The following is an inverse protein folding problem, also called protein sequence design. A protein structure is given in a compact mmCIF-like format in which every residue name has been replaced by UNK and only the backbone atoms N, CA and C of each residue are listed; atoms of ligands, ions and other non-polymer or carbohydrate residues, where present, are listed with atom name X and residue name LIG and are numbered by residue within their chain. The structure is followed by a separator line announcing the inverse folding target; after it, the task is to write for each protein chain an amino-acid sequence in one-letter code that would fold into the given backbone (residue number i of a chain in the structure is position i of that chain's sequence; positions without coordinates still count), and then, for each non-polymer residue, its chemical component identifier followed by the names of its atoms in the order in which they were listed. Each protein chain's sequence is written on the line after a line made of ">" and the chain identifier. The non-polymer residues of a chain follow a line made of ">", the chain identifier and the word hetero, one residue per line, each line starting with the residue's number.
data_IF_096170009229
#
_entry.id   IF_096170009229
#
_cell.length_a   1.000
_cell.length_b   1.000
_cell.length_c   1.000
_cell.angle_alpha   90.00
_cell.angle_beta   90.00
_cell.angle_gamma   90.00
#
_symmetry.space_group_name_H-M   'P 1'
#
loop_
_entity.id
_entity.type
_entity.pdbx_description
1 polymer ?
#
# COMPACT_ATOMS: atom_id res chain seq x y z
N UNK A 1 -7.93 18.90 5.40
CA UNK A 1 -8.77 17.37 4.57
C UNK A 1 -7.31 16.51 4.93
N UNK A 2 -8.02 15.42 6.02
CA UNK A 2 -7.09 14.66 6.36
C UNK A 2 -6.95 13.32 5.07
N UNK A 3 -7.17 13.48 3.99
CA UNK A 3 -6.76 12.40 3.01
C UNK A 3 -6.57 13.20 1.93
N UNK A 4 -5.71 14.39 2.31
CA UNK A 4 -4.70 15.16 1.14
C UNK A 4 -3.49 14.65 0.70
N UNK A 5 -3.85 14.52 -0.68
CA UNK A 5 -2.94 13.71 -1.63
C UNK A 5 -2.63 12.26 -1.36
N UNK A 6 -3.95 11.50 -0.44
CA UNK A 6 -3.53 9.91 -0.49
C UNK A 6 -4.70 9.36 -0.97
N UNK A 7 -4.45 8.62 -2.11
CA UNK A 7 -5.30 7.29 -2.34
C UNK A 7 -5.54 6.73 -1.23
N UNK A 8 -7.21 6.99 -1.05
CA UNK A 8 -7.93 6.24 -0.30
C UNK A 8 -7.90 4.77 -0.20
N UNK A 9 -7.69 3.77 0.20
CA UNK A 9 -8.24 2.19 -0.25
C UNK A 9 -9.68 1.87 -0.14
N UNK A 10 -9.89 1.14 -1.45
CA UNK A 10 -11.66 1.10 -1.15
C UNK A 10 -11.96 0.26 -1.03
N UNK A 11 -10.98 -1.29 -0.45
CA UNK A 11 -11.11 -2.34 0.24
C UNK A 11 -10.21 -2.71 1.17
N UNK A 12 -10.21 -3.73 2.38
CA UNK A 12 -9.76 -4.10 3.15
C UNK A 12 -8.12 -4.43 2.83
N UNK A 13 -7.73 -5.13 1.87
CA UNK A 13 -6.63 -5.73 1.38
C UNK A 13 -5.97 -4.76 0.08
N UNK A 14 -6.57 -3.54 0.05
CA UNK A 14 -5.87 -2.97 -1.03
C UNK A 14 -4.91 -1.42 -0.59
N UNK A 15 -4.54 -1.85 0.54
CA UNK A 15 -3.59 -0.94 1.33
C UNK A 15 -2.24 -0.85 0.51
N UNK A 16 -1.88 -2.14 0.12
CA UNK A 16 -0.64 -1.79 -1.16
C UNK A 16 -0.70 -1.47 -1.87
N UNK A 17 -1.69 -1.76 -2.68
CA UNK A 17 -1.91 -0.78 -3.76
C UNK A 17 -2.49 0.45 -3.77
N UNK A 18 -3.14 1.27 -2.41
CA UNK A 18 -3.15 2.41 -2.15
C UNK A 18 -2.28 2.98 -1.94
N UNK A 19 -1.30 2.96 -0.84
CA UNK A 19 -0.18 3.23 -0.85
C UNK A 19 0.93 3.27 -1.86
N UNK A 20 1.27 2.45 -2.79
CA UNK A 20 1.52 2.47 -3.92
C UNK A 20 1.26 3.52 -5.12
N UNK A 21 -0.01 3.70 -5.09
CA UNK A 21 -0.50 4.62 -5.68
C UNK A 21 -0.10 5.86 -5.63
N UNK A 22 -0.61 6.27 -4.19
CA UNK A 22 -0.42 7.37 -3.27
C UNK A 22 1.28 8.03 -3.62
N UNK A 23 2.43 7.25 -3.11
CA UNK A 23 3.70 7.29 -3.65
C UNK A 23 3.71 8.14 -5.19
N UNK A 24 3.30 6.72 -6.04
CA UNK A 24 3.54 7.42 -7.21
C UNK A 24 3.01 8.50 -7.48
N UNK A 25 1.67 8.49 -7.50
CA UNK A 25 0.94 9.73 -7.46
C UNK A 25 1.54 11.43 -6.87
N UNK A 26 2.30 11.25 -5.71
CA UNK A 26 2.38 12.40 -4.95
C UNK A 26 3.79 12.36 -5.05
N UNK A 27 5.02 11.72 -5.61
CA UNK A 27 6.03 11.66 -5.17
C UNK A 27 6.99 11.14 -6.89
N UNK A 28 6.44 10.98 -7.70
CA UNK A 28 6.90 10.66 -9.31
C UNK A 28 5.89 11.46 -10.03
N UNK A 29 4.51 11.49 -9.85
CA UNK A 29 3.82 12.34 -10.42
C UNK A 29 3.04 12.02 -11.52
N UNK A 30 3.15 10.25 -11.55
CA UNK A 30 1.87 9.98 -12.30
C UNK A 30 0.15 10.30 -12.01
N UNK A 31 -0.45 9.88 -12.80
CA UNK A 31 -2.17 9.54 -12.16
C UNK A 31 -2.81 8.56 -12.53
N UNK A 32 -2.15 7.55 -11.80
CA UNK A 32 -3.11 6.34 -11.66
C UNK A 32 -4.15 6.52 -10.59
N UNK A 33 -5.10 5.78 -10.62
CA UNK A 33 -6.05 5.59 -10.15
C UNK A 33 -5.88 4.22 -8.55
N UNK A 34 -6.51 4.11 -7.83
CA UNK A 34 -5.85 2.29 -7.05
C UNK A 34 -6.30 1.22 -8.42
N UNK A 35 -7.10 1.28 -8.57
CA UNK A 35 -8.01 0.63 -10.06
C UNK A 35 -6.45 0.11 -10.92
N UNK A 36 -6.27 0.83 -11.19
CA UNK A 36 -5.48 0.86 -12.72
C UNK A 36 -3.80 0.21 -11.79
N UNK A 37 -3.52 0.96 -10.55
CA UNK A 37 -2.44 0.40 -9.96
C UNK A 37 -2.41 -1.41 -9.60
N UNK A 38 -3.40 -1.53 -9.19
CA UNK A 38 -4.26 -2.87 -8.86
C UNK A 38 -4.33 -3.77 -10.02
N UNK A 39 -4.53 -3.30 -10.86
CA UNK A 39 -3.93 -3.93 -12.07
C UNK A 39 -3.12 -4.38 -12.64
N UNK A 40 -2.23 -3.30 -12.69
CA UNK A 40 -0.45 -3.49 -13.14
C UNK A 40 0.08 -4.72 -11.47
N UNK A 41 -0.30 -4.47 -10.30
CA UNK A 41 -0.17 -5.05 -9.46
C UNK A 41 0.18 -7.18 -9.89
N UNK A 42 -1.45 -6.99 -10.17
CA UNK A 42 -1.85 -8.60 -10.86
C UNK A 42 -1.18 -8.84 -11.68
N UNK A 43 -0.71 -7.86 -12.51
CA UNK A 43 -0.24 -8.26 -14.29
C UNK A 43 1.07 -8.50 -14.10
N UNK A 44 1.76 -7.82 -13.55
CA UNK A 44 3.20 -8.21 -13.14
C UNK A 44 3.73 -8.48 -11.75
N UNK A 45 2.87 -8.57 -11.14
CA UNK A 45 3.54 -9.17 -9.68
C UNK A 45 3.31 -10.85 -9.70
N UNK A 46 3.26 -11.49 -9.37
CA UNK A 46 3.41 -13.05 -8.87
C UNK A 46 1.50 -13.05 -8.46
N UNK A 47 0.76 -13.67 -9.38
CA UNK A 47 -0.71 -13.21 -9.19
C UNK A 47 -1.26 -14.67 -8.34
N UNK A 48 -0.75 -16.01 -9.11
CA UNK A 48 -1.06 -16.51 -7.69
C UNK A 48 -1.01 -16.93 -6.21
N UNK A 49 0.21 -16.12 -6.29
CA UNK A 49 0.88 -15.51 -4.45
C UNK A 49 0.02 -14.64 -4.02
N UNK A 50 -0.66 -13.60 -5.09
CA UNK A 50 -1.44 -12.45 -4.55
C UNK A 50 -2.29 -13.36 -3.93
N UNK A 51 -2.86 -13.98 -4.59
CA UNK A 51 -4.19 -14.62 -4.57
C UNK A 51 -4.27 -15.32 -2.67
N UNK A 52 -3.25 -16.23 -3.00
CA UNK A 52 -3.14 -16.97 -2.07
C UNK A 52 -2.85 -16.25 -0.30
N UNK A 53 -1.90 -14.98 -0.67
CA UNK A 53 -1.83 -14.56 0.68
C UNK A 53 -2.81 -13.38 0.68
N UNK A 54 -3.65 -12.91 -0.32
CA UNK A 54 -4.74 -11.60 -0.22
C UNK A 54 -3.75 -10.72 0.52
N UNK A 55 -2.70 -10.48 -0.43
CA UNK A 55 -1.70 -9.09 -0.57
C UNK A 55 -0.99 -8.98 -1.94
N UNK A 56 -0.88 -7.86 -2.03
CA UNK A 56 0.28 -7.50 -2.40
C UNK A 56 1.75 -7.01 -1.81
N UNK A 57 3.47 -7.96 -2.13
CA UNK A 57 4.32 -8.01 -1.79
C UNK A 57 5.06 -7.02 -2.18
N UNK A 58 6.22 -6.52 -1.72
CA UNK A 58 7.33 -5.12 -2.23
C UNK A 58 7.80 -5.97 -3.35
N UNK A 59 7.59 -7.10 -3.55
CA UNK A 59 8.51 -7.55 -4.93
C UNK A 59 7.24 -7.82 -5.58
N UNK A 60 5.83 -7.56 -5.86
CA UNK A 60 4.76 -7.37 -7.01
C UNK A 60 5.23 -5.74 -7.33
N UNK A 61 5.23 -5.03 -6.29
CA UNK A 61 5.66 -3.48 -6.62
C UNK A 61 6.43 -3.55 -7.42
N UNK A 62 7.25 -3.64 -6.85
CA UNK A 62 8.92 -3.36 -7.88
C UNK A 62 8.87 -4.08 -9.60
N UNK A 63 7.89 -5.07 -9.17
CA UNK A 63 7.62 -5.48 -10.87
C UNK A 63 7.12 -4.76 -11.47
N UNK A 64 5.83 -4.10 -11.02
CA UNK A 64 5.18 -2.95 -11.20
C UNK A 64 5.91 -1.60 -11.75
N UNK A 65 6.51 -1.39 -10.70
CA UNK A 65 6.77 -0.08 -11.26
C UNK A 65 8.07 -0.31 -12.09
N UNK A 66 8.60 -1.19 -12.31
CA UNK A 66 9.69 -1.31 -12.89
C UNK A 66 9.21 -1.43 -14.60
N UNK A 67 7.93 -2.09 -14.77
CA UNK A 67 6.98 -2.18 -16.25
C UNK A 67 6.53 -0.60 -16.46
N UNK A 68 6.45 0.34 -15.41
CA UNK A 68 6.53 1.76 -15.38
C UNK A 68 7.83 2.58 -16.16
N UNK A 69 8.79 1.10 -16.25
CA UNK A 69 9.78 2.30 -16.55
C UNK A 69 11.23 3.21 -15.53
N UNK A 70 10.81 2.51 -14.17
CA UNK A 70 11.26 3.22 -13.28
C UNK A 70 12.14 1.79 -12.37
N UNK A 71 12.90 2.74 -11.71
CA UNK A 71 13.97 2.02 -10.43
C UNK A 71 13.09 2.11 -9.45
N UNK A 72 13.32 0.98 -8.82
CA UNK A 72 12.77 0.72 -7.08
C UNK A 72 13.50 -0.57 -6.38
N UNK A 73 13.08 -0.27 -5.45
CA UNK A 73 13.61 -1.96 -4.88
C UNK A 73 12.89 -1.74 -3.01
N UNK A 74 13.10 -3.24 -2.61
CA UNK A 74 12.98 -3.00 -1.07
C UNK A 74 14.27 -3.31 -0.42
N UNK A 75 14.79 -2.27 0.77
CA UNK A 75 16.07 -2.36 1.44
C UNK A 75 15.55 -2.65 2.92
N UNK A 76 16.29 -3.04 3.99
CA UNK A 76 16.37 -3.13 5.44
C UNK A 76 17.63 -2.04 5.94
N UNK A 77 16.75 -1.32 6.77
CA UNK A 77 17.88 -0.42 7.49
C UNK A 77 16.88 -0.12 8.79
N UNK A 78 18.52 0.77 9.40
CA UNK A 78 18.02 1.33 10.82
C UNK A 78 16.77 2.48 10.65
N UNK A 79 16.48 2.72 11.63
CA UNK A 79 15.67 3.86 11.78
C UNK A 79 16.23 5.40 11.13
N UNK A 80 17.68 5.60 11.74
CA UNK A 80 18.64 6.47 10.54
C UNK A 80 18.34 6.32 9.93
N UNK A 81 18.16 5.82 9.15
CA UNK A 81 18.46 5.36 7.34
C UNK A 81 17.10 5.48 6.98
N UNK A 82 16.26 5.08 7.64
CA UNK A 82 14.55 5.54 7.13
C UNK A 82 14.27 7.86 7.09
N UNK A 83 15.19 8.00 8.20
CA UNK A 83 14.79 9.17 8.23
C UNK A 83 16.18 10.24 7.61
N UNK A 84 17.25 9.85 7.33
CA UNK A 84 18.69 10.21 6.49
C UNK A 84 17.71 10.21 5.38
N UNK A 85 17.74 9.43 4.42
CA UNK A 85 17.23 8.79 3.19
C UNK A 85 16.04 9.97 2.33
N UNK A 86 15.74 10.99 3.47
CA UNK A 86 14.86 12.29 3.44
C UNK A 86 14.24 12.38 2.24
N UNK A 87 12.92 11.00 2.03
CA UNK A 87 12.30 10.93 0.57
C UNK A 87 11.31 10.03 1.22
N UNK A 88 9.51 10.19 0.47
CA UNK A 88 8.76 9.02 0.46
C UNK A 88 9.38 7.88 0.53
N UNK A 89 8.64 6.88 1.79
CA UNK A 89 8.87 5.33 1.10
C UNK A 89 7.49 4.61 1.55
N UNK A 90 7.27 3.55 1.00
CA UNK A 90 6.77 2.08 1.52
C UNK A 90 7.23 1.71 2.79
N UNK A 91 6.50 1.41 3.97
CA UNK A 91 6.90 0.76 4.81
C UNK A 91 5.67 -0.04 5.07
N UNK A 92 6.11 -1.44 5.86
CA UNK A 92 5.05 -2.53 6.35
C UNK A 92 5.08 -1.68 7.85
N UNK A 93 3.80 -1.60 8.17
CA UNK A 93 3.70 -1.92 9.96
C UNK A 93 2.70 -3.07 10.24
N UNK A 94 2.71 -3.37 11.49
CA UNK A 94 1.73 -3.98 12.26
C UNK A 94 0.92 -3.38 13.29
N UNK A 95 -0.35 -3.96 13.04
CA UNK A 95 -1.46 -3.61 14.37
C UNK A 95 -2.19 -4.55 14.51
N UNK A 96 -1.64 -5.24 15.64
CA UNK A 96 -2.69 -6.25 16.45
C UNK A 96 -2.07 -7.45 15.53
N UNK A 97 -1.26 -7.53 15.38
CA UNK A 97 -0.62 -8.83 14.63
C UNK A 97 -1.46 -8.77 13.17
N UNK A 98 -1.87 -7.65 12.23
CA UNK A 98 -2.46 -7.53 11.33
C UNK A 98 -1.56 -6.80 9.84
N UNK A 99 -0.69 -6.65 9.19
CA UNK A 99 0.22 -6.39 8.29
C UNK A 99 -0.50 -5.25 7.39
N UNK A 100 -0.01 -4.10 7.62
CA UNK A 100 -0.56 -3.40 6.61
C UNK A 100 0.66 -2.03 6.19
N UNK A 101 0.42 -1.45 5.18
CA UNK A 101 1.32 -0.82 4.14
C UNK A 101 0.83 0.68 4.07
N UNK A 102 1.86 1.42 4.74
CA UNK A 102 1.55 2.84 4.78
C UNK A 102 3.19 3.71 3.91
N UNK A 103 2.64 5.17 3.54
CA UNK A 103 4.03 6.18 3.08
C UNK A 103 4.70 6.57 4.01
N UNK A 104 5.68 6.33 4.35
CA UNK A 104 6.63 7.34 5.31
C UNK A 104 6.59 8.91 4.57
N UNK A 105 6.12 9.73 5.30
CA UNK A 105 6.43 11.01 4.88
C UNK A 105 8.14 11.65 5.30
N UNK A 106 7.82 11.66 6.78
CA UNK A 106 8.72 12.53 7.32
C UNK A 106 8.96 12.24 8.72
N UNK A 107 10.39 12.18 9.77
CA UNK A 107 10.20 12.77 10.47
C UNK A 107 10.60 13.93 11.08
N UNK A 108 9.75 14.85 12.24
CA UNK A 108 9.81 15.99 12.92
C UNK A 108 9.54 15.89 14.48
N UNK A 109 10.01 16.60 14.59
CA UNK A 109 9.63 16.82 16.47
C UNK A 109 9.98 15.10 17.19
N UNK A 110 10.53 14.12 17.04
CA UNK A 110 10.22 13.04 17.24
C UNK A 110 9.02 12.41 17.02
N UNK A 111 8.78 12.61 16.16
CA UNK A 111 7.15 12.12 15.61
C UNK A 111 7.14 11.77 14.03
N UNK A 112 6.93 10.82 13.84
CA UNK A 112 6.91 10.29 12.20
C UNK A 112 5.50 10.44 11.94
N UNK A 113 5.39 10.78 10.55
CA UNK A 113 4.65 11.13 10.05
C UNK A 113 4.00 10.10 8.32
N UNK A 114 3.20 9.77 9.05
CA UNK A 114 2.89 8.62 7.23
C UNK A 114 1.49 9.31 6.44
N UNK A 115 1.44 8.53 5.79
CA UNK A 115 0.08 8.35 4.69
C UNK A 115 -0.14 7.01 4.58
N UNK A 116 -1.61 6.99 5.56
CA UNK A 116 -1.86 5.43 5.82
C UNK A 116 -3.23 5.42 5.09
N UNK A 117 -3.73 5.04 3.52
CA UNK A 117 -4.09 4.45 2.93
C UNK A 117 -5.98 4.28 3.70
N UNK A 118 -6.32 3.92 4.74
CA UNK A 118 -7.24 4.04 5.80
C UNK A 118 -7.68 4.77 6.20
N UNK A 119 -6.30 5.12 6.97
CA UNK A 119 -6.82 6.88 8.40
C UNK A 119 -6.07 8.09 7.74
N UNK A 120 -5.48 8.28 6.83
CA UNK A 120 -5.24 9.57 6.14
C UNK A 120 -3.75 9.99 6.72
N UNK A 121 -3.93 10.89 6.61
CA UNK A 121 -2.35 11.55 7.19
C UNK A 121 -2.22 11.62 8.75
N UNK A 122 -1.21 10.76 8.97
CA UNK A 122 -1.25 10.56 10.42
C UNK A 122 0.07 10.32 11.18
N UNK A 123 -0.32 10.54 12.77
CA UNK A 123 1.77 10.54 12.69
C UNK A 123 1.59 9.62 14.26
N UNK A 124 3.12 9.05 14.33
CA UNK A 124 3.12 8.58 15.51
C UNK A 124 4.71 8.94 15.83
N UNK A 125 4.65 8.87 17.62
CA UNK A 125 5.80 9.31 18.23
C UNK A 125 6.84 8.19 18.01
N UNK A 126 8.28 8.16 17.89
CA UNK A 126 9.27 7.68 17.51
C UNK A 126 9.33 6.16 18.06
N UNK A 127 9.02 6.14 19.05
CA UNK A 127 8.96 4.81 19.88
C UNK A 127 7.85 3.67 19.54
N UNK A 128 6.54 4.29 19.28
CA UNK A 128 5.49 3.33 18.83
C UNK A 128 5.83 3.27 17.57
N UNK A 129 6.69 4.01 16.36
CA UNK A 129 6.83 4.14 15.11
C UNK A 129 7.68 2.54 14.97
N UNK A 130 8.82 2.67 16.10
CA UNK A 130 9.82 1.58 15.60
C UNK A 130 9.06 0.41 16.33
N UNK A 131 8.22 0.07 17.23
CA UNK A 131 7.84 -1.13 17.94
C UNK A 131 6.41 -1.46 16.65
N UNK A 132 6.24 -1.17 15.47
CA UNK A 132 5.12 -1.19 14.62
C UNK A 132 5.59 -1.44 13.82
N UNK A 133 6.44 -0.88 13.37
CA UNK A 133 7.55 -1.16 11.92
C UNK A 133 8.35 -2.83 11.62
N UNK A 134 7.44 -3.33 10.47
CA UNK A 134 8.14 -4.65 10.34
C UNK A 134 9.16 -5.00 9.60
N UNK A 135 10.25 -5.77 10.47
CA UNK A 135 11.16 -6.33 9.78
C UNK A 135 12.15 -5.16 9.34
N UNK A 136 12.36 -3.39 9.94
CA UNK A 136 12.87 -2.43 9.19
C UNK A 136 13.08 -2.62 7.47
N UNK A 137 11.89 -2.91 7.14
CA UNK A 137 11.91 -2.83 5.52
C UNK A 137 10.84 -1.16 4.94
N UNK A 138 11.88 -1.01 3.82
CA UNK A 138 11.54 0.14 2.92
C UNK A 138 11.42 0.01 1.93
N UNK A 139 10.57 0.42 1.34
CA UNK A 139 10.12 0.67 -0.47
C UNK A 139 10.28 1.65 -0.95
N UNK A 140 11.24 1.90 -1.95
CA UNK A 140 11.45 3.17 -2.62
C UNK A 140 12.05 3.29 -3.85
N UNK A 141 11.21 4.54 -4.15
CA UNK A 141 11.03 4.18 -6.03
C UNK A 141 12.47 5.63 -6.30
N UNK A 142 13.16 5.21 -6.90
CA UNK A 142 14.26 5.82 -7.85
C UNK A 142 13.79 7.23 -8.69
N UNK A 143 13.90 8.00 -8.07
CA UNK A 143 13.45 9.68 -8.85
C UNK A 143 14.81 10.51 -8.30
N UNK A 144 14.66 10.97 -10.33
CA UNK A 144 16.23 12.14 -10.32
C UNK A 144 15.47 13.77 -9.24
N UNK A 145 16.29 13.95 -8.50
CA UNK A 145 16.04 14.90 -7.77
C UNK A 145 15.16 15.85 -8.28
N UNK A 146 15.51 16.62 -9.72
CA UNK A 146 14.69 17.83 -10.32
C UNK A 146 13.49 16.97 -10.69
N UNK A 147 13.11 15.82 -10.62
CA UNK A 147 11.93 15.12 -11.59
C UNK A 147 10.51 14.93 -9.75
N UNK A 148 11.18 15.05 -8.35
CA UNK A 148 10.67 14.30 -7.39
C UNK A 148 9.27 15.52 -7.32
N UNK A 149 8.21 15.07 -7.11
CA UNK A 149 7.00 15.83 -6.96
C UNK A 149 7.02 16.46 -5.52
N UNK A 150 6.53 16.72 -4.57
CA UNK A 150 6.29 17.26 -3.58
C UNK A 150 4.63 17.32 -2.65
N UNK A 151 3.85 16.61 -3.06
CA UNK A 151 2.58 16.87 -3.11
C UNK A 151 2.51 15.98 -1.98
N UNK A 152 3.45 14.83 -1.40
CA UNK A 152 3.72 14.29 -0.22
C UNK A 152 4.58 15.34 1.26
N UNK A 153 4.48 16.50 0.76
CA UNK A 153 5.53 16.88 1.56
C UNK A 153 4.89 17.48 2.66
N UNK A 154 5.14 17.67 3.91
CA UNK A 154 4.66 17.84 5.10
C UNK A 154 4.24 19.18 5.15
N UNK A 155 2.62 19.27 5.24
CA UNK A 155 2.23 20.55 5.52
C UNK A 155 1.53 21.02 7.07
N UNK A 156 1.39 22.15 7.53
CA UNK A 156 0.68 22.88 8.71
C UNK A 156 -0.23 21.83 9.24
N UNK A 157 -0.77 21.59 8.64
CA UNK A 157 -2.18 20.79 8.88
C UNK A 157 -1.79 19.37 9.16
N UNK A 158 -1.16 18.83 8.65
CA UNK A 158 -0.14 17.21 8.86
C UNK A 158 0.54 17.27 10.53
N UNK A 159 0.81 18.36 10.89
CA UNK A 159 1.43 18.38 12.33
C UNK A 159 0.51 18.56 13.68
N UNK A 160 -0.68 18.47 13.05
CA UNK A 160 -1.86 18.32 14.15
C UNK A 160 -2.11 16.57 14.55
N UNK A 161 -1.76 16.69 15.65
CA UNK A 161 -1.31 15.34 16.47
C UNK A 161 -3.16 14.57 16.55
N UNK A 162 -2.90 13.18 16.25
CA UNK A 162 -4.07 12.33 16.42
C UNK A 162 -3.68 11.41 17.56
N UNK A 163 -4.46 11.03 19.18
CA UNK A 163 -3.87 10.38 19.79
C UNK A 163 -3.54 9.24 19.31
N UNK A 164 -2.83 8.29 19.66
CA UNK A 164 -2.25 6.40 19.30
C UNK A 164 -3.46 6.33 19.99
N UNK A 165 -4.39 6.70 20.63
CA UNK A 165 -5.84 6.07 21.39
C UNK A 165 -6.46 6.11 20.15
N UNK A 166 -6.99 7.32 19.65
CA UNK A 166 -7.96 7.58 18.09
C UNK A 166 -7.54 6.23 17.35
N UNK A 167 -6.24 6.34 16.60
CA UNK A 167 -5.75 5.73 15.60
C UNK A 167 -5.80 3.94 15.87
N UNK A 168 -5.70 3.59 16.97
CA UNK A 168 -5.74 2.54 17.29
C UNK A 168 -7.15 2.24 17.31
N UNK A 169 -8.20 2.81 17.78
CA UNK A 169 -9.44 2.63 17.76
C UNK A 169 -10.07 2.65 16.56
N UNK A 170 -9.38 3.72 15.68
CA UNK A 170 -10.22 3.20 14.25
C UNK A 170 -9.58 1.95 13.55
N UNK A 171 -8.36 1.82 13.74
CA UNK A 171 -7.62 0.59 13.08
C UNK A 171 -8.59 -0.47 13.49
N UNK A 172 -8.87 -0.82 14.71
CA UNK A 172 -9.62 -1.76 15.28
C UNK A 172 -11.15 -2.02 15.08
N UNK A 173 -12.32 -0.89 14.56
CA UNK A 173 -12.93 -0.52 13.58
C UNK A 173 -12.96 -1.31 12.59
N UNK A 174 -11.81 -0.83 11.52
CA UNK A 174 -11.77 -1.30 10.23
C UNK A 174 -11.30 -2.96 10.01
N UNK A 175 -10.68 -3.60 11.24
CA UNK A 175 -10.04 -4.58 11.53
C UNK A 175 -10.99 -5.52 12.08
N UNK A 176 -12.33 -4.73 12.84
CA UNK A 176 -13.01 -5.94 13.20
C UNK A 176 -13.68 -6.89 12.09
N UNK A 177 -13.94 -6.67 10.77
CA UNK A 177 -14.52 -7.20 9.93
C UNK A 177 -13.73 -7.92 8.98
N UNK A 178 -12.33 -8.21 8.75
CA UNK A 178 -11.60 -8.55 7.92
C UNK A 178 -11.59 -10.38 7.96
N UNK A 179 -11.89 -10.80 9.06
CA UNK A 179 -12.01 -12.39 9.12
C UNK A 179 -13.30 -13.05 7.83
N UNK A 180 -14.34 -12.36 8.14
CA UNK A 180 -15.92 -12.45 7.69
C UNK A 180 -15.98 -12.40 6.22
N UNK A 181 -14.97 -11.15 6.07
CA UNK A 181 -15.08 -10.67 4.22
C UNK A 181 -13.97 -11.52 3.59
N UNK A 182 -12.80 -12.35 4.22
CA UNK A 182 -11.75 -12.67 4.03
C UNK A 182 -12.35 -14.40 3.61
N UNK A 183 -13.49 -14.83 4.43
CA UNK A 183 -13.65 -16.21 3.76
C UNK A 183 -14.71 -15.95 2.92
N UNK A 184 -15.37 -15.00 2.41
CA UNK A 184 -16.31 -14.41 1.69
C UNK A 184 -15.25 -14.79 0.59
N UNK A 185 -14.03 -14.27 0.23
CA UNK A 185 -13.08 -14.21 -0.86
C UNK A 185 -12.37 -15.29 -0.98
N UNK A 186 -12.70 -16.07 -0.53
CA UNK A 186 -11.79 -17.10 -0.29
C UNK A 186 -12.44 -18.38 -1.06
N UNK A 187 -13.66 -18.28 -0.68
CA UNK A 187 -14.72 -19.10 -1.52
C UNK A 187 -14.71 -18.75 -2.90
N UNK A 188 -15.16 -17.17 -3.17
CA UNK A 188 -15.30 -16.63 -4.65
C UNK A 188 -14.02 -17.10 -5.46
N UNK A 189 -12.54 -16.77 -4.48
CA UNK A 189 -11.32 -17.35 -5.21
C UNK A 189 -11.25 -18.39 -5.50
N UNK A 190 -11.62 -19.64 -4.60
CA UNK A 190 -11.51 -20.90 -5.20
C UNK A 190 -12.43 -21.31 -6.11
N UNK A 191 -13.48 -20.53 -6.56
CA UNK A 191 -14.64 -20.54 -7.27
C UNK A 191 -14.12 -20.29 -8.75
N UNK A 192 -12.95 -18.98 -8.64
CA UNK A 192 -12.00 -18.69 -10.13
C UNK A 192 -10.94 -19.78 -10.69
N UNK A 193 -10.62 -20.19 -9.32
CA UNK A 193 -10.00 -21.22 -9.74
C UNK A 193 -9.68 -22.57 -10.51
N UNK A 194 -11.29 -23.21 -10.15
CA UNK A 194 -11.99 -24.12 -11.15
C UNK A 194 -11.85 -23.17 -12.29
N UNK A 195 -11.96 -22.50 -12.74
CA UNK A 195 -12.27 -21.74 -14.73
C UNK A 195 -11.14 -22.28 -15.26
N UNK A 196 -10.28 -23.31 -15.56
CA UNK A 196 -9.41 -24.00 -15.94
C UNK A 196 -9.62 -23.16 -17.54
N UNK A 197 -10.48 -22.75 -17.89
CA UNK A 197 -10.50 -21.49 -19.25
C UNK A 197 -9.49 -20.86 -20.01
N UNK A 198 -8.45 -20.24 -19.08
CA UNK A 198 -7.67 -19.15 -19.40
C UNK A 198 -6.52 -20.41 -20.10
N UNK A 199 -6.42 -20.40 -21.10
CA UNK A 199 -5.38 -20.88 -21.77
C UNK A 199 -4.58 -19.80 -22.23
N UNK A 200 -3.17 -19.91 -22.44
CA UNK A 200 -2.48 -18.62 -22.69
C UNK A 200 -2.73 -18.37 -24.08
N UNK A 201 -3.04 -18.88 -24.51
CA UNK A 201 -4.13 -18.88 -26.42
C UNK A 201 -5.28 -18.09 -26.28
N UNK A 202 -5.90 -17.42 -25.27
CA UNK A 202 -7.26 -16.76 -24.90
C UNK A 202 -6.67 -15.14 -25.07
N UNK A 203 -7.56 -14.34 -25.68
CA UNK A 203 -7.17 -12.73 -25.99
C UNK A 203 -7.31 -12.37 -24.62
N UNK A 204 -7.79 -12.98 -23.37
CA UNK A 204 -7.69 -12.29 -21.71
C UNK A 204 -6.47 -13.07 -21.00
N UNK A 205 -5.39 -14.02 -21.96
CA UNK A 205 -4.13 -14.11 -21.22
C UNK A 205 -3.43 -12.61 -20.98
N UNK A 206 -3.53 -12.65 -19.50
CA UNK A 206 -2.12 -12.03 -18.97
C UNK A 206 -2.84 -10.51 -18.98
N UNK A 207 -4.39 -9.83 -19.06
CA UNK A 207 -5.58 -9.19 -18.68
C UNK A 207 -6.29 -9.94 -17.35
N UNK A 208 -6.09 -8.80 -16.54
CA UNK A 208 -6.35 -8.99 -15.59
C UNK A 208 -8.02 -9.28 -15.78
N UNK A 209 -8.87 -10.38 -15.15
CA UNK A 209 -9.89 -10.68 -16.01
C UNK A 209 -11.07 -9.76 -15.18
N UNK A 210 -11.88 -8.90 -15.72
CA UNK A 210 -12.91 -8.16 -14.87
C UNK A 210 -13.56 -9.27 -13.88
N UNK A 211 -13.80 -10.37 -13.64
CA UNK A 211 -14.25 -11.22 -12.68
C UNK A 211 -13.61 -11.33 -11.45
N UNK A 212 -11.79 -11.60 -11.84
CA UNK A 212 -11.02 -11.31 -10.87
C UNK A 212 -10.54 -10.28 -10.26
N UNK A 213 -10.87 -9.01 -11.00
CA UNK A 213 -10.92 -8.16 -9.97
C UNK A 213 -12.48 -7.37 -9.19
N UNK A 214 -13.64 -8.16 -9.78
CA UNK A 214 -14.89 -8.10 -9.08
C UNK A 214 -14.51 -8.66 -7.49
N UNK A 215 -13.97 -9.98 -7.62
CA UNK A 215 -13.80 -10.22 -6.54
C UNK A 215 -12.89 -9.97 -5.07
N UNK A 216 -12.21 -8.97 -5.68
CA UNK A 216 -11.42 -8.56 -4.88
C UNK A 216 -12.15 -7.05 -4.21
N UNK A 217 -13.17 -6.55 -5.40
CA UNK A 217 -13.59 -5.41 -5.21
C UNK A 217 -15.03 -5.15 -4.85
N UNK A 218 -15.59 -5.74 -4.46
CA UNK A 218 -17.38 -6.26 -4.41
C UNK A 218 -17.28 -6.87 -2.99
N UNK A 219 -16.95 -5.94 -2.05
CA UNK A 219 -17.32 -6.00 -0.60
C UNK A 219 -17.89 -4.94 -0.36
N UNK A 220 -18.54 -4.39 -0.53
CA UNK A 220 -19.35 -3.53 -0.39
C UNK A 220 -20.71 -3.17 -0.64
#
# INVERSE_FOLDING_TARGET
>A
NQFRGIVRQAYDYSCGSAALTTLLNGYVGTQLSEQQTMNGLLKFGETEKIIERRSFSLLDMKRFVGALGLESGGYKGEFSDLVTQAQPAIVPISYAGFKHFVVFKAYKNGRVYVADPALGNISFDEQRFKDIWENNTLFLINVAPEHRKKFLALQDSDLRHVEDATVNRYAFVDLQYPQFYMDKIADKASTIRLDKNLNEESENFGKPTYNFLRLYYKSK
#
